data_IF_733609352973
#
_entry.id   IF_733609352973
#
_cell.length_a   1.000
_cell.length_b   1.000
_cell.length_c   1.000
_cell.angle_alpha   90.00
_cell.angle_beta   90.00
_cell.angle_gamma   90.00
#
_symmetry.space_group_name_H-M   'P 1'
#
loop_
_entity.id
_entity.type
_entity.pdbx_description
1 polymer ?
#
# COMPACT_ATOMS: atom_id res chain seq x y z
N UNK A 1 -5.13 -6.68 -15.08
CA UNK A 1 -4.28 -6.59 -15.06
C UNK A 1 -3.73 -7.75 -15.70
N UNK A 2 -3.28 -7.68 -17.24
CA UNK A 2 -2.60 -8.61 -18.40
C UNK A 2 -1.54 -9.28 -17.71
N UNK A 3 -1.34 -10.91 -17.73
CA UNK A 3 0.28 -11.31 -17.20
C UNK A 3 1.62 -10.43 -17.86
N UNK A 4 1.28 -9.80 -18.31
CA UNK A 4 2.66 -9.24 -18.88
C UNK A 4 2.83 -7.85 -18.46
N UNK A 5 2.30 -7.27 -17.64
CA UNK A 5 2.36 -6.03 -17.09
C UNK A 5 2.73 -6.44 -15.67
N UNK A 6 4.16 -5.25 -15.05
CA UNK A 6 4.51 -5.44 -13.60
C UNK A 6 3.95 -4.08 -13.43
N UNK A 7 3.14 -4.28 -12.08
CA UNK A 7 2.66 -2.85 -11.22
C UNK A 7 3.36 -2.68 -10.42
N UNK A 8 3.68 -1.40 -9.80
CA UNK A 8 4.31 -0.95 -8.60
C UNK A 8 3.73 0.23 -8.09
N UNK A 9 3.61 0.51 -6.46
CA UNK A 9 2.60 1.67 -6.17
C UNK A 9 4.01 2.30 -5.01
N UNK A 10 3.93 3.86 -5.59
CA UNK A 10 4.36 4.69 -4.44
C UNK A 10 3.29 5.58 -4.14
N UNK A 11 3.60 5.74 -2.69
CA UNK A 11 2.89 6.35 -1.47
C UNK A 11 3.29 7.53 -1.77
N UNK A 12 2.42 8.78 -1.93
CA UNK A 12 2.80 10.24 -2.13
C UNK A 12 1.70 11.45 -1.35
N UNK A 13 1.65 10.95 0.06
CA UNK A 13 1.43 11.32 1.03
C UNK A 13 0.96 13.24 0.82
N UNK A 14 -0.05 13.73 1.21
CA UNK A 14 0.11 15.29 1.37
C UNK A 14 -0.38 15.70 2.76
N UNK A 15 -0.61 15.22 3.55
CA UNK A 15 -0.47 15.19 4.82
C UNK A 15 0.16 14.34 5.89
N UNK A 16 0.48 15.19 7.00
CA UNK A 16 1.50 14.82 8.08
C UNK A 16 1.34 13.44 7.85
N UNK A 17 2.31 12.01 7.73
CA UNK A 17 2.67 11.43 8.15
C UNK A 17 2.46 10.41 9.91
N UNK A 18 1.99 9.71 10.13
CA UNK A 18 1.65 9.31 11.24
C UNK A 18 1.08 7.66 11.24
N UNK A 19 1.52 6.73 12.78
CA UNK A 19 1.51 5.11 12.20
C UNK A 19 -0.23 5.15 12.10
N UNK A 20 -0.94 5.82 12.66
CA UNK A 20 -2.65 5.50 12.10
C UNK A 20 -3.15 5.51 11.18
N UNK A 21 -2.66 6.93 10.35
CA UNK A 21 -3.14 7.40 9.04
C UNK A 21 -1.96 6.65 8.11
N UNK A 22 -1.61 5.73 8.09
CA UNK A 22 -0.27 5.03 6.89
C UNK A 22 -0.29 3.67 6.86
N UNK A 23 -1.63 2.76 7.80
CA UNK A 23 -2.52 1.18 8.07
C UNK A 23 -2.38 0.85 6.61
N UNK A 24 -2.91 2.11 5.76
CA UNK A 24 -3.58 1.23 4.17
C UNK A 24 -2.13 1.06 3.40
N UNK A 25 -1.59 2.31 3.75
CA UNK A 25 -0.35 2.55 2.66
C UNK A 25 0.50 0.98 2.88
N UNK A 26 0.92 1.24 4.51
CA UNK A 26 1.74 -0.08 4.75
C UNK A 26 1.01 -1.41 4.30
N UNK A 27 -0.11 -1.64 3.93
CA UNK A 27 -0.80 -2.84 3.96
C UNK A 27 -0.72 -3.61 2.51
N UNK A 28 -0.93 -1.85 1.61
CA UNK A 28 -0.76 -1.94 -0.08
C UNK A 28 0.88 -2.74 -0.16
N UNK A 29 2.27 -1.67 0.65
CA UNK A 29 3.38 -2.08 0.27
C UNK A 29 3.45 -3.71 0.68
N UNK A 30 3.37 -4.24 2.36
CA UNK A 30 3.64 -5.55 2.69
C UNK A 30 2.67 -6.43 1.67
N UNK A 31 1.89 -6.11 0.71
CA UNK A 31 0.88 -7.21 -0.18
C UNK A 31 1.86 -7.15 -1.19
N UNK A 32 1.94 -6.18 -1.70
CA UNK A 32 3.25 -6.19 -2.77
C UNK A 32 4.73 -6.68 -2.97
N UNK A 33 5.13 -6.89 -1.24
CA UNK A 33 6.54 -7.49 -1.08
C UNK A 33 6.09 -9.35 -0.37
N UNK A 34 5.27 -9.67 -0.38
CA UNK A 34 5.11 -11.14 0.41
C UNK A 34 3.59 -11.81 -0.15
N UNK A 35 2.74 -10.92 -1.27
CA UNK A 35 1.91 -12.14 -2.10
C UNK A 35 1.93 -12.04 -3.84
N UNK A 36 1.61 -13.12 -4.37
CA UNK A 36 1.33 -13.37 -5.70
C UNK A 36 0.28 -12.61 -6.40
N UNK A 37 0.28 -12.31 -7.73
CA UNK A 37 -0.02 -10.89 -8.38
C UNK A 37 -2.31 -11.52 -7.93
N UNK A 38 -2.76 -12.90 -7.68
CA UNK A 38 -3.89 -12.85 -7.29
C UNK A 38 -4.30 -12.59 -6.19
N UNK A 39 -3.61 -12.96 -5.44
CA UNK A 39 -3.77 -12.32 -3.94
C UNK A 39 -3.35 -10.58 -3.60
N UNK A 40 -2.67 -10.06 -4.15
CA UNK A 40 -2.79 -8.79 -4.26
C UNK A 40 -3.50 -7.85 -4.55
N UNK A 41 -4.27 -8.15 -6.29
CA UNK A 41 -5.49 -8.15 -6.40
C UNK A 41 -6.71 -8.17 -5.90
N UNK A 42 -7.21 -9.61 -4.73
CA UNK A 42 -8.24 -9.58 -4.31
C UNK A 42 -8.02 -8.22 -3.45
N UNK A 43 -7.13 -8.44 -2.60
CA UNK A 43 -6.74 -8.26 -0.95
C UNK A 43 -6.89 -6.20 -1.33
N UNK A 44 -6.17 -5.89 -2.94
CA UNK A 44 -6.52 -4.33 -2.94
C UNK A 44 -7.97 -4.29 -3.00
N UNK A 45 -8.61 -5.00 -3.75
CA UNK A 45 -9.90 -4.80 -3.90
C UNK A 45 -10.67 -5.18 -2.68
N UNK A 46 -10.25 -5.54 -1.53
CA UNK A 46 -10.94 -5.25 -0.16
C UNK A 46 -10.52 -3.89 0.36
N UNK A 47 -8.91 -3.64 0.56
CA UNK A 47 -9.05 -1.99 1.05
C UNK A 47 -9.84 -1.04 0.32
N UNK A 48 -9.84 -0.90 -1.05
CA UNK A 48 -10.73 0.08 -1.69
C UNK A 48 -12.08 0.13 -0.98
N UNK A 49 -12.75 -1.01 -0.13
CA UNK A 49 -14.42 -0.77 0.38
C UNK A 49 -14.31 0.12 1.32
N UNK A 50 -15.48 0.83 1.39
CA UNK A 50 -15.72 2.11 2.37
C UNK A 50 -15.59 1.41 3.65
N UNK A 51 -16.16 0.54 3.34
CA UNK A 51 -16.72 -0.22 5.10
C UNK A 51 -15.29 -0.93 5.61
N UNK A 52 -14.12 -1.16 4.96
CA UNK A 52 -13.18 -1.20 5.34
C UNK A 52 -12.41 -0.32 5.86
N UNK A 53 -11.96 0.95 5.02
CA UNK A 53 -11.37 2.22 5.73
C UNK A 53 -12.31 2.70 6.90
N UNK A 54 -13.69 2.54 7.32
CA UNK A 54 -14.17 2.99 8.70
C UNK A 54 -13.64 1.89 9.59
N UNK A 55 -13.12 0.61 9.61
CA UNK A 55 -13.26 -0.15 10.32
C UNK A 55 -12.19 -0.20 10.66
N UNK A 56 -10.57 -0.10 9.57
CA UNK A 56 -9.58 -0.03 9.88
C UNK A 56 -9.49 1.65 11.07
N UNK A 57 -10.27 2.43 10.32
CA UNK A 57 -10.16 3.86 11.15
C UNK A 57 -10.37 3.68 13.04
N UNK A 58 -11.53 2.79 12.52
CA UNK A 58 -11.94 2.36 14.29
C UNK A 58 -10.64 1.23 14.94
N UNK A 59 -9.82 1.08 14.71
CA UNK A 59 -8.76 0.07 15.15
C UNK A 59 -8.60 -0.93 14.34
N UNK A 60 -9.22 -1.37 13.80
CA UNK A 60 -9.26 -2.94 13.40
C UNK A 60 -8.19 -3.53 12.46
N UNK A 61 -7.50 -4.70 13.08
CA UNK A 61 -6.28 -4.92 12.51
C UNK A 61 -6.49 -5.42 11.17
N UNK A 62 -5.66 -4.94 10.60
CA UNK A 62 -5.23 -5.43 8.76
C UNK A 62 -5.32 -6.49 8.52
N UNK A 63 -5.03 -7.42 9.35
CA UNK A 63 -4.72 -8.90 8.86
C UNK A 63 -6.43 -9.82 9.26
N UNK A 64 -6.99 -9.22 9.48
CA UNK A 64 -8.43 -9.39 9.76
C UNK A 64 -9.28 -9.66 8.16
N UNK A 65 -8.70 -8.60 7.36
CA UNK A 65 -8.76 -8.16 6.02
C UNK A 65 -7.95 -9.54 4.68
N UNK A 66 -7.22 -10.30 5.25
CA UNK A 66 -6.90 -11.27 4.16
C UNK A 66 -7.58 -11.67 3.63
N UNK A 67 -7.18 -12.42 2.31
CA UNK A 67 -7.33 -12.98 1.37
C UNK A 67 -7.54 -14.97 1.68
N UNK A 68 -8.36 -15.74 1.60
CA UNK A 68 -7.87 -17.02 1.61
C UNK A 68 -6.61 -17.03 0.45
N UNK A 69 -5.33 -18.42 0.96
CA UNK A 69 -4.30 -18.43 0.14
C UNK A 69 -3.46 -17.65 -0.03
N UNK A 70 -3.52 -16.38 0.96
CA UNK A 70 -2.49 -15.29 1.42
C UNK A 70 -1.85 -15.91 2.39
N UNK A 71 -0.13 -15.64 2.00
CA UNK A 71 0.37 -15.61 3.19
C UNK A 71 0.31 -15.17 4.77
N UNK A 72 -0.51 -15.51 5.82
CA UNK A 72 -0.71 -14.32 6.65
C UNK A 72 0.28 -14.07 7.54
N UNK A 73 1.13 -15.26 7.90
CA UNK A 73 2.45 -14.82 8.79
C UNK A 73 3.50 -13.89 8.32
N UNK A 74 4.03 -14.40 6.97
CA UNK A 74 4.63 -13.51 6.10
C UNK A 74 4.46 -12.15 5.97
N UNK A 75 2.87 -11.83 5.38
CA UNK A 75 2.29 -10.47 5.30
C UNK A 75 1.97 -9.65 6.67
N UNK A 76 2.28 -10.26 7.86
CA UNK A 76 1.96 -9.31 9.07
C UNK A 76 3.16 -9.10 9.51
N UNK A 77 4.09 -10.37 9.61
CA UNK A 77 5.45 -9.70 10.15
C UNK A 77 6.29 -8.68 8.76
N UNK A 78 5.87 -8.42 7.74
CA UNK A 78 6.32 -7.72 6.72
C UNK A 78 5.60 -6.30 7.49
N UNK A 79 4.17 -6.39 7.61
CA UNK A 79 3.52 -5.25 7.47
C UNK A 79 4.03 -4.62 8.99
N UNK A 80 4.11 -5.30 10.05
CA UNK A 80 4.57 -5.00 11.57
C UNK A 80 6.01 -4.23 11.28
N UNK A 81 7.05 -4.65 9.99
CA UNK A 81 8.64 -3.53 10.39
C UNK A 81 8.02 -2.85 9.35
N UNK A 82 7.14 -2.80 8.37
CA UNK A 82 7.20 -1.27 7.47
C UNK A 82 7.16 -0.26 8.69
N UNK A 83 8.14 0.55 8.66
CA UNK A 83 7.94 1.99 9.11
C UNK A 83 7.69 3.28 8.76
N UNK A 84 7.85 4.27 8.78
CA UNK A 84 7.06 5.59 8.53
C UNK A 84 8.43 6.08 7.52
N UNK A 85 9.23 5.58 7.67
CA UNK A 85 10.56 5.57 6.65
C UNK A 85 10.55 5.16 5.26
N UNK A 86 10.02 3.91 5.03
CA UNK A 86 10.12 3.61 3.59
C UNK A 86 8.77 4.28 3.21
N UNK A 87 7.64 5.19 3.58
CA UNK A 87 6.80 6.07 2.91
C UNK A 87 7.19 7.27 3.01
N UNK A 88 8.10 7.46 3.46
CA UNK A 88 8.62 9.08 3.68
C UNK A 88 9.84 8.62 2.41
N UNK A 89 10.21 7.68 2.28
CA UNK A 89 11.19 7.36 1.53
C UNK A 89 10.41 7.83 -0.36
N UNK A 90 8.85 7.11 -0.24
CA UNK A 90 8.16 7.60 -1.50
C UNK A 90 8.32 8.64 -1.87
N UNK A 91 7.62 9.22 -0.65
CA UNK A 91 6.97 10.71 -0.91
C UNK A 91 8.06 11.57 -1.54
N UNK A 92 9.60 11.65 -0.48
CA UNK A 92 11.23 12.03 -1.11
C UNK A 92 11.32 11.95 -2.62
N UNK A 93 10.71 10.67 -3.10
CA UNK A 93 11.24 10.15 -4.22
C UNK A 93 10.23 11.20 -5.52
N UNK A 94 8.84 10.75 -4.85
CA UNK A 94 7.54 11.84 -5.73
C UNK A 94 8.14 13.17 -5.94
N UNK A 95 8.33 13.80 -4.86
CA UNK A 95 9.00 14.86 -4.77
C UNK A 95 10.42 15.46 -5.77
N UNK A 96 11.14 15.06 -5.14
CA UNK A 96 12.50 15.46 -5.53
C UNK A 96 12.76 14.76 -7.31
N UNK A 97 12.49 13.62 -7.28
CA UNK A 97 12.75 12.95 -8.55
C UNK A 97 11.87 13.08 -9.78
N UNK A 98 10.12 12.55 -9.06
CA UNK A 98 8.94 12.76 -10.38
C UNK A 98 8.65 13.99 -10.37
N UNK A 99 8.76 15.04 -9.60
CA UNK A 99 8.60 16.35 -8.98
C UNK A 99 6.74 16.56 -9.33
N UNK A 100 6.47 15.86 -8.28
CA UNK A 100 4.68 15.86 -7.95
C UNK A 100 4.95 16.58 -6.91
N UNK A 101 3.69 17.31 -6.62
CA UNK A 101 3.13 17.54 -5.66
C UNK A 101 3.11 16.92 -4.65
N UNK A 102 3.28 17.37 -3.35
CA UNK A 102 2.49 16.18 -2.00
C UNK A 102 0.98 16.17 -1.96
N UNK A 103 0.61 15.05 -2.29
CA UNK A 103 -0.72 14.11 -2.53
C UNK A 103 -1.01 14.25 -4.34
N UNK A 104 -0.16 14.85 -4.84
CA UNK A 104 -0.39 14.52 -6.70
C UNK A 104 -1.08 13.11 -6.78
N UNK A 105 -1.36 12.79 -7.42
CA UNK A 105 -1.99 11.68 -7.99
C UNK A 105 -1.00 11.18 -9.60
N UNK A 106 -0.52 10.14 -9.91
CA UNK A 106 0.18 10.20 -11.55
C UNK A 106 0.63 8.58 -11.68
N UNK A 107 0.48 8.34 -12.96
CA UNK A 107 0.83 7.09 -13.10
C UNK A 107 1.81 7.21 -13.97
N UNK A 108 2.91 6.59 -14.16
CA UNK A 108 4.00 5.93 -14.89
C UNK A 108 4.01 4.60 -15.49
N UNK A 109 4.07 4.65 -16.78
CA UNK A 109 4.01 3.34 -17.65
C UNK A 109 5.16 3.72 -18.82
N UNK A 110 6.21 2.59 -18.51
CA UNK A 110 7.28 2.72 -19.16
C UNK A 110 8.30 3.92 -19.44
N UNK A 111 8.11 4.46 -18.59
CA UNK A 111 9.18 6.00 -17.86
C UNK A 111 8.47 7.36 -18.21
N UNK A 112 6.82 6.71 -18.76
CA UNK A 112 5.98 8.18 -19.49
C UNK A 112 4.62 8.40 -18.41
#
# INVERSE_FOLDING_TARGET
TSSHTRVGVLNNPSSKMREDNTAIARGILAAFLTQNNSNIKSFLSKLTKEETAKSLAAGTKITKFLTPGMNDDTFEKKYNTLGLDIIKTHQMFCQEVLKLLPGQMAVVSNGR
#
